data_IF_334843042638
#
_entry.id   IF_334843042638
#
_cell.length_a   1.000
_cell.length_b   1.000
_cell.length_c   1.000
_cell.angle_alpha   90.00
_cell.angle_beta   90.00
_cell.angle_gamma   90.00
#
_symmetry.space_group_name_H-M   'P 1'
#
loop_
_entity.id
_entity.type
_entity.pdbx_description
1 polymer ?
#
# COMPACT_ATOMS: atom_id res chain seq x y z
N UNK A 1 20.40 3.67 47.21
CA UNK A 1 21.67 3.74 46.00
C UNK A 1 19.90 4.81 45.01
N UNK A 2 20.64 5.35 43.98
CA UNK A 2 19.57 6.21 43.38
C UNK A 2 19.41 4.90 42.66
N UNK A 3 17.68 4.73 42.34
CA UNK A 3 17.32 3.53 41.15
C UNK A 3 17.98 4.17 39.65
N UNK A 4 18.44 3.62 38.95
CA UNK A 4 18.59 3.71 37.58
C UNK A 4 17.52 3.80 36.77
N UNK A 5 17.33 5.04 36.25
CA UNK A 5 16.16 5.18 35.18
C UNK A 5 16.05 4.34 34.25
N UNK A 6 14.80 4.13 33.84
CA UNK A 6 14.97 2.88 32.92
C UNK A 6 14.80 3.16 31.65
N UNK A 7 14.98 4.61 31.06
CA UNK A 7 14.92 4.95 29.68
C UNK A 7 16.62 6.32 30.06
N UNK A 8 17.62 6.00 29.13
CA UNK A 8 18.56 6.52 28.96
C UNK A 8 18.73 7.81 27.64
N UNK A 9 19.44 8.55 27.87
CA UNK A 9 19.29 9.72 26.77
C UNK A 9 19.59 8.81 25.41
N UNK A 10 21.01 7.37 25.65
CA UNK A 10 21.32 7.10 24.78
C UNK A 10 20.25 5.86 23.82
N UNK A 11 19.18 4.97 24.64
CA UNK A 11 18.25 4.77 23.92
C UNK A 11 17.32 5.81 23.27
N UNK A 12 17.26 7.14 23.55
CA UNK A 12 15.79 8.18 22.95
C UNK A 12 17.02 8.68 21.43
N UNK A 13 18.49 8.60 21.69
CA UNK A 13 18.62 9.02 20.11
C UNK A 13 19.11 8.14 19.19
N UNK A 14 19.06 6.48 19.67
CA UNK A 14 18.99 5.78 19.10
C UNK A 14 17.76 5.23 18.79
N UNK A 15 16.95 5.45 19.13
CA UNK A 15 15.13 4.91 18.99
C UNK A 15 14.69 6.28 17.95
N UNK A 16 15.37 7.78 18.19
CA UNK A 16 15.24 8.88 16.76
C UNK A 16 15.83 8.40 15.25
N UNK A 17 16.90 7.96 15.42
CA UNK A 17 17.97 7.47 14.15
C UNK A 17 17.17 6.49 13.62
N UNK A 18 16.98 5.42 14.52
CA UNK A 18 16.44 4.05 13.90
C UNK A 18 14.77 5.00 13.12
N UNK A 19 14.46 5.65 13.78
CA UNK A 19 12.67 6.37 13.00
C UNK A 19 13.40 7.43 11.84
N UNK A 20 14.03 8.07 11.63
CA UNK A 20 14.86 8.87 10.93
C UNK A 20 15.05 7.79 9.21
N UNK A 21 15.25 6.74 9.62
CA UNK A 21 15.64 5.67 8.81
C UNK A 21 14.50 5.05 8.32
N UNK A 22 13.07 5.28 8.78
CA UNK A 22 11.46 4.62 8.27
C UNK A 22 11.34 3.50 9.09
N UNK A 23 12.09 3.26 10.34
CA UNK A 23 11.49 2.11 11.02
C UNK A 23 10.27 2.05 11.73
N UNK A 24 9.32 0.61 11.78
CA UNK A 24 8.40 0.65 12.65
C UNK A 24 8.91 1.18 14.09
N UNK A 25 7.47 1.13 14.84
CA UNK A 25 7.32 1.11 16.24
C UNK A 25 7.82 -0.04 16.98
N UNK A 26 7.42 -1.30 16.40
CA UNK A 26 7.53 -2.53 16.47
C UNK A 26 9.43 -3.02 16.61
N UNK A 27 10.17 -2.62 15.29
CA UNK A 27 11.55 -2.66 14.94
C UNK A 27 12.07 -1.85 16.04
N UNK A 28 11.46 -0.54 16.09
CA UNK A 28 12.43 0.01 17.31
C UNK A 28 12.76 -0.87 18.19
N UNK A 29 11.14 -1.20 19.17
CA UNK A 29 11.30 -1.89 20.28
C UNK A 29 11.85 -2.90 20.44
N UNK A 30 11.70 -3.63 19.46
CA UNK A 30 12.76 -5.44 19.24
C UNK A 30 14.70 -4.54 19.21
N UNK A 31 14.39 -3.74 18.36
CA UNK A 31 16.08 -3.13 18.50
C UNK A 31 16.40 -2.34 19.69
N UNK A 32 16.35 -1.85 20.87
CA UNK A 32 16.15 -1.42 21.70
C UNK A 32 16.38 -2.40 23.26
N UNK A 33 15.55 -3.80 22.87
CA UNK A 33 15.55 -4.73 23.89
C UNK A 33 14.91 -4.24 24.84
N UNK A 34 13.65 -3.51 24.57
CA UNK A 34 12.37 -3.57 26.01
C UNK A 34 10.89 -3.97 25.40
N UNK A 35 10.24 -3.81 26.58
CA UNK A 35 9.33 -5.00 26.27
C UNK A 35 8.20 -3.83 25.44
N UNK A 36 7.25 -3.74 24.80
CA UNK A 36 6.54 -3.31 23.44
C UNK A 36 5.51 -2.01 24.74
N UNK A 37 5.18 -2.79 25.83
CA UNK A 37 4.04 -2.14 26.82
C UNK A 37 4.91 -1.41 27.33
N UNK A 38 5.94 -0.96 27.82
CA UNK A 38 6.84 0.03 28.11
C UNK A 38 7.40 0.89 27.18
N UNK A 39 7.50 0.60 26.29
CA UNK A 39 7.36 2.11 24.72
C UNK A 39 6.44 2.94 24.95
N UNK A 40 5.32 1.99 24.45
CA UNK A 40 3.88 2.63 24.22
C UNK A 40 3.29 3.52 25.63
N UNK A 41 3.63 3.08 26.85
CA UNK A 41 3.65 3.67 28.02
C UNK A 41 4.39 5.14 27.88
N UNK A 42 5.34 5.12 27.56
CA UNK A 42 6.27 6.22 27.67
C UNK A 42 6.12 7.08 26.21
N UNK A 43 5.45 6.73 25.26
CA UNK A 43 5.16 7.40 24.50
C UNK A 43 3.56 8.38 24.52
N UNK A 44 2.66 7.30 24.85
CA UNK A 44 1.29 8.15 25.39
C UNK A 44 1.34 8.42 26.27
N UNK A 45 2.02 8.20 28.06
CA UNK A 45 1.80 9.57 28.48
C UNK A 45 3.51 9.75 28.72
N UNK A 46 3.80 10.90 28.44
CA UNK A 46 5.05 10.67 29.07
C UNK A 46 5.43 11.58 30.34
N UNK A 47 6.09 11.11 31.07
CA UNK A 47 6.11 11.87 32.29
C UNK A 47 7.34 12.90 33.18
N UNK A 48 8.19 12.30 32.15
CA UNK A 48 9.49 13.17 32.35
C UNK A 48 10.40 13.62 31.34
N UNK A 49 11.43 14.29 31.48
CA UNK A 49 11.95 14.83 29.59
C UNK A 49 12.33 13.95 28.74
N UNK A 50 12.82 12.95 29.22
CA UNK A 50 13.30 12.22 28.31
C UNK A 50 12.18 11.47 27.81
N UNK A 51 11.21 11.26 28.49
CA UNK A 51 9.79 10.42 27.51
C UNK A 51 9.40 11.46 26.66
N UNK A 52 9.64 12.50 26.78
CA UNK A 52 8.43 13.86 25.97
C UNK A 52 9.81 13.78 24.73
N UNK A 53 11.16 14.05 25.14
CA UNK A 53 12.09 13.44 24.01
C UNK A 53 11.81 12.79 23.01
N UNK A 54 11.27 11.60 23.47
CA UNK A 54 11.10 10.20 22.91
C UNK A 54 9.91 10.45 21.83
N UNK A 55 8.94 10.43 22.79
CA UNK A 55 7.61 11.04 21.85
C UNK A 55 7.69 11.91 20.60
N UNK A 56 7.96 13.15 21.30
CA UNK A 56 8.28 14.35 20.19
C UNK A 56 9.08 14.24 19.15
N UNK A 57 10.28 13.42 19.36
CA UNK A 57 11.33 13.01 18.83
C UNK A 57 10.98 11.86 17.50
N UNK A 58 10.40 11.07 17.90
CA UNK A 58 9.71 9.79 17.01
C UNK A 58 8.44 10.58 16.00
N UNK A 59 8.02 11.25 16.51
CA UNK A 59 6.61 12.39 15.88
C UNK A 59 7.46 12.94 14.74
N UNK A 60 8.68 13.61 15.10
CA UNK A 60 9.12 14.70 14.30
C UNK A 60 10.17 13.75 13.24
N UNK A 61 10.83 13.01 13.82
CA UNK A 61 11.35 12.41 12.46
C UNK A 61 10.44 11.17 11.81
N UNK A 62 9.39 10.74 12.41
CA UNK A 62 8.36 10.26 11.21
C UNK A 62 7.94 10.76 9.95
N UNK A 63 7.90 12.27 10.87
CA UNK A 63 7.25 13.47 9.59
C UNK A 63 8.52 13.88 8.73
N UNK A 64 9.69 13.81 8.81
CA UNK A 64 10.43 14.48 7.95
C UNK A 64 10.56 13.30 7.07
N UNK A 65 10.50 11.54 7.45
CA UNK A 65 10.78 10.89 6.61
C UNK A 65 10.22 10.99 5.59
N UNK A 66 8.78 11.07 5.98
CA UNK A 66 7.75 10.99 5.08
C UNK A 66 7.56 12.32 4.13
N UNK A 67 8.15 13.33 4.72
CA UNK A 67 8.49 14.64 3.56
C UNK A 67 9.41 14.03 2.31
N UNK A 68 10.61 13.58 2.94
CA UNK A 68 12.04 13.27 2.17
C UNK A 68 11.19 12.13 1.25
N UNK A 69 10.17 10.98 1.46
CA UNK A 69 9.28 10.05 0.58
C UNK A 69 8.90 10.79 -0.44
N UNK A 70 8.38 12.29 -0.31
CA UNK A 70 7.24 12.68 -0.68
C UNK A 70 7.84 13.34 -1.61
N UNK A 71 8.95 14.00 -1.27
CA UNK A 71 9.97 15.13 -1.88
C UNK A 71 10.58 13.94 -2.76
N UNK A 72 10.81 12.69 -2.82
CA UNK A 72 11.23 11.79 -4.18
C UNK A 72 10.64 11.25 -4.92
N UNK A 73 9.34 11.27 -4.41
CA UNK A 73 8.48 10.61 -5.50
C UNK A 73 7.74 11.52 -6.40
N UNK A 74 7.98 13.08 -5.95
CA UNK A 74 7.89 14.50 -6.89
C UNK A 74 8.40 14.21 -7.92
N UNK A 75 10.14 13.54 -7.39
CA UNK A 75 11.33 14.55 -8.27
C UNK A 75 11.50 12.96 -9.15
N UNK A 76 10.89 12.04 -8.85
CA UNK A 76 10.69 11.37 -9.80
C UNK A 76 9.80 11.24 -10.86
N UNK A 77 8.55 11.33 -10.45
CA UNK A 77 7.14 12.00 -11.41
C UNK A 77 7.59 13.35 -11.99
N UNK A 78 8.39 13.98 -11.99
CA UNK A 78 8.96 15.14 -12.92
C UNK A 78 10.25 14.77 -13.60
N UNK A 79 10.83 14.04 -13.67
CA UNK A 79 12.53 14.00 -13.71
C UNK A 79 12.20 13.21 -15.41
N UNK A 80 11.23 12.25 -15.46
CA UNK A 80 10.59 11.51 -16.74
C UNK A 80 9.10 11.18 -16.87
N UNK A 81 8.81 11.37 -18.11
CA UNK A 81 7.56 11.00 -18.16
C UNK A 81 6.92 10.10 -18.72
N UNK A 82 7.78 8.85 -18.34
CA UNK A 82 7.39 7.40 -18.26
C UNK A 82 6.85 6.77 -16.10
N UNK A 83 6.96 8.05 -15.40
CA UNK A 83 6.71 7.98 -14.00
C UNK A 83 5.47 8.40 -14.06
N UNK A 84 4.64 8.94 -14.72
CA UNK A 84 3.18 9.16 -15.01
C UNK A 84 2.31 8.66 -13.94
N UNK A 85 2.47 7.30 -12.84
CA UNK A 85 2.01 6.33 -12.19
C UNK A 85 2.60 7.03 -10.50
N UNK A 86 3.71 7.89 -10.66
CA UNK A 86 3.70 8.51 -9.25
C UNK A 86 2.91 9.66 -9.10
N UNK A 87 3.28 10.67 -10.35
CA UNK A 87 2.21 11.48 -10.43
C UNK A 87 0.67 10.83 -9.95
N UNK A 88 -0.24 10.44 -10.61
CA UNK A 88 -1.28 9.85 -10.15
C UNK A 88 -1.37 9.28 -8.78
N UNK A 89 -0.51 8.47 -8.78
CA UNK A 89 -0.52 8.50 -7.14
C UNK A 89 -0.48 9.14 -5.81
N UNK A 90 0.10 10.40 -6.31
CA UNK A 90 0.15 11.82 -5.38
C UNK A 90 -0.88 12.60 -5.65
N UNK A 91 -1.72 12.66 -6.68
CA UNK A 91 -3.00 13.03 -6.99
C UNK A 91 -4.03 12.32 -6.13
N UNK A 92 -4.36 11.16 -6.28
CA UNK A 92 -4.95 10.29 -5.47
C UNK A 92 -4.69 10.42 -4.46
N UNK A 93 -3.89 10.58 -3.68
CA UNK A 93 -3.91 10.45 -2.09
C UNK A 93 -4.24 12.05 -1.49
N UNK A 94 -4.14 12.97 -2.37
CA UNK A 94 -4.13 14.61 -1.93
C UNK A 94 -5.26 15.01 -2.23
N UNK A 95 -6.52 14.16 -3.21
CA UNK A 95 -7.94 14.74 -3.67
C UNK A 95 -8.43 13.30 -3.46
N UNK A 96 -8.36 12.02 -2.60
CA UNK A 96 -9.13 11.04 -3.07
C UNK A 96 -11.05 10.91 -3.16
N UNK A 97 -11.67 12.53 -3.13
CA UNK A 97 -12.81 12.40 -3.62
C UNK A 97 -13.10 12.78 -4.59
N UNK A 98 -12.12 13.39 -5.73
CA UNK A 98 -11.85 13.46 -7.14
C UNK A 98 -11.30 12.50 -7.64
N UNK A 99 -10.12 12.01 -7.15
CA UNK A 99 -8.98 10.99 -8.37
C UNK A 99 -9.66 9.70 -7.55
N UNK A 100 -9.64 9.51 -5.99
CA UNK A 100 -9.82 8.24 -5.51
C UNK A 100 -10.77 7.39 -6.79
N UNK A 101 -9.78 6.26 -6.39
CA UNK A 101 -11.01 4.93 -7.05
C UNK A 101 -12.51 4.80 -7.04
N UNK A 102 -12.89 5.08 -7.87
CA UNK A 102 -14.25 5.30 -7.84
C UNK A 102 -15.08 3.74 -7.66
N UNK A 103 -15.32 3.20 -6.28
CA UNK A 103 -16.24 1.73 -5.90
C UNK A 103 -17.35 1.45 -7.14
N UNK A 104 -17.24 0.96 -7.88
CA UNK A 104 -18.62 -0.08 -8.86
C UNK A 104 -18.91 -0.55 -8.19
N UNK A 105 -20.22 -0.59 -7.58
CA UNK A 105 -21.57 -1.35 -6.92
C UNK A 105 -21.56 -2.54 -7.59
N UNK A 106 -20.97 -3.92 -7.67
CA UNK A 106 -21.63 -4.74 -8.28
C UNK A 106 -22.67 -5.10 -8.90
N UNK A 107 -22.91 -5.48 -10.07
CA UNK A 107 -23.95 -5.67 -10.43
C UNK A 107 -24.85 -7.13 -9.99
N UNK A 108 -24.66 -6.70 -8.99
CA UNK A 108 -25.99 -7.96 -7.80
C UNK A 108 -27.37 -7.39 -8.12
N UNK A 109 -27.78 -7.13 -9.47
CA UNK A 109 -29.28 -6.57 -9.78
C UNK A 109 -29.48 -6.39 -11.21
N UNK A 110 -28.50 -7.04 -12.29
CA UNK A 110 -28.50 -6.47 -13.53
C UNK A 110 -29.09 -7.56 -14.31
N UNK A 111 -28.93 -8.99 -13.95
CA UNK A 111 -29.26 -9.94 -14.80
C UNK A 111 -30.63 -10.16 -14.96
N UNK A 112 -31.42 -9.49 -14.27
CA UNK A 112 -32.97 -9.22 -14.68
C UNK A 112 -33.02 -8.31 -15.84
N UNK A 113 -32.11 -7.45 -15.88
CA UNK A 113 -31.96 -5.93 -17.02
C UNK A 113 -31.10 -6.19 -17.84
N UNK A 114 -30.49 -7.09 -18.46
CA UNK A 114 -29.67 -6.99 -18.90
C UNK A 114 -30.50 -7.11 -20.41
N UNK A 115 -30.26 -6.29 -21.89
CA UNK A 115 -30.75 -6.26 -23.01
C UNK A 115 -30.95 -7.89 -23.47
N UNK A 116 -31.62 -8.46 -23.68
CA UNK A 116 -31.46 -9.52 -24.95
C UNK A 116 -31.50 -9.62 -26.07
N UNK A 117 -30.15 -9.28 -26.70
CA UNK A 117 -30.22 -9.69 -28.13
C UNK A 117 -30.34 -10.21 -28.83
N UNK A 118 -31.34 -10.26 -29.43
CA UNK A 118 -31.80 -11.63 -30.53
C UNK A 118 -31.35 -11.61 -31.74
N UNK A 119 -30.34 -12.10 -31.73
CA UNK A 119 -29.65 -11.96 -33.15
C UNK A 119 -30.90 -12.89 -34.27
N UNK A 120 -31.35 -12.22 -34.80
CA UNK A 120 -32.37 -12.84 -35.57
C UNK A 120 -32.37 -13.54 -36.99
N UNK A 121 -30.82 -14.44 -36.65
CA UNK A 121 -29.78 -15.17 -37.77
C UNK A 121 -30.50 -17.18 -37.04
N UNK A 122 -31.33 -17.39 -38.51
CA UNK A 122 -31.23 -18.93 -37.99
C UNK A 122 -29.96 -19.59 -38.62
N UNK A 123 -29.03 -20.13 -37.65
CA UNK A 123 -27.56 -20.69 -38.14
C UNK A 123 -28.41 -21.66 -39.29
N UNK A 124 -28.32 -21.81 -40.38
CA UNK A 124 -28.38 -23.00 -41.44
C UNK A 124 -27.36 -23.76 -41.36
N UNK A 125 -27.59 -25.17 -41.16
CA UNK A 125 -25.77 -25.81 -41.17
C UNK A 125 -25.46 -26.06 -42.64
N UNK A 126 -24.85 -25.22 -42.83
CA UNK A 126 -24.12 -25.67 -44.38
C UNK A 126 -23.13 -27.13 -43.72
N UNK A 127 -23.40 -28.20 -44.57
CA UNK A 127 -23.19 -29.29 -45.04
C UNK A 127 -22.41 -28.53 -46.46
N UNK A 128 -21.27 -28.31 -46.20
CA UNK A 128 -20.07 -28.64 -47.02
C UNK A 128 -19.10 -29.81 -46.67
N UNK A 129 -18.96 -30.63 -47.65
CA UNK A 129 -18.15 -31.20 -47.39
C UNK A 129 -16.57 -30.70 -47.79
N UNK A 130 -15.93 -30.26 -46.27
CA UNK A 130 -14.65 -30.12 -46.40
C UNK A 130 -13.80 -30.12 -47.33
N UNK A 131 -13.47 -30.08 -48.33
CA UNK A 131 -11.96 -31.15 -49.30
C UNK A 131 -11.18 -30.85 -48.52
N UNK A 132 -11.10 -32.61 -48.36
CA UNK A 132 -9.93 -32.49 -47.73
C UNK A 132 -9.59 -33.64 -46.52
N UNK A 133 -11.07 -33.63 -45.89
CA UNK A 133 -11.24 -34.81 -45.05
C UNK A 133 -12.36 -36.64 -45.46
N UNK A 134 -11.46 -36.97 -46.25
CA UNK A 134 -11.70 -38.20 -46.14
C UNK A 134 -10.77 -39.43 -46.23
N UNK A 135 -11.43 -40.24 -44.90
CA UNK A 135 -11.32 -41.34 -44.50
C UNK A 135 -9.78 -41.66 -44.18
N UNK A 136 -10.05 -41.64 -42.41
CA UNK A 136 -9.12 -43.12 -41.67
C UNK A 136 -9.53 -44.21 -41.81
N UNK A 137 -8.76 -45.40 -42.91
CA UNK A 137 -8.53 -46.60 -41.85
C UNK A 137 -9.82 -47.17 -42.76
N UNK A 138 -9.22 -48.27 -43.88
CA UNK A 138 -9.93 -49.47 -44.33
C UNK A 138 -8.84 -51.19 -44.42
N UNK A 139 -9.15 -51.67 -42.94
CA UNK A 139 -8.11 -52.66 -42.79
C UNK A 139 -8.31 -53.82 -44.55
N UNK A 140 -6.96 -54.41 -44.84
CA UNK A 140 -6.60 -55.14 -45.92
C UNK A 140 -4.99 -56.16 -45.71
#
# INVERSE_FOLDING_TARGET
MARRPKLTQEMVDEAIALKADGLSNGDIICALGIHESTFYRWIGDPKNKLQRALSEGLKKEESAFKRTLLTTIRSAALTRHQYWTAAAWLLERKYPDEFGKAERKGDEGREEAAPRIVLGVVAQPVQEKLPGFDEGGSNG
#
